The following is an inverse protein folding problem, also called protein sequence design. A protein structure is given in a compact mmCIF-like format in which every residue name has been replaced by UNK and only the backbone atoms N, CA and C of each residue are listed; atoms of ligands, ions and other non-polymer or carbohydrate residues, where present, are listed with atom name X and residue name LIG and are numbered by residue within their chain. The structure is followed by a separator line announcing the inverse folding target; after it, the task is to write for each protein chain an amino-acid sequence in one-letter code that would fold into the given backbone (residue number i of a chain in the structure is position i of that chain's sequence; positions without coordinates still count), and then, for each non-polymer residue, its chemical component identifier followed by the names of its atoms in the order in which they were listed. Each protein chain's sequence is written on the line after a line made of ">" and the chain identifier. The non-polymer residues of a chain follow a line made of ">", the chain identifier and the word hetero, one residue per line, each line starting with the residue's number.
data_IF_186981842849
#
_entry.id   IF_186981842849
#
_cell.length_a   1.000
_cell.length_b   1.000
_cell.length_c   1.000
_cell.angle_alpha   90.00
_cell.angle_beta   90.00
_cell.angle_gamma   90.00
#
_symmetry.space_group_name_H-M   'P 1'
#
loop_
_entity.id
_entity.type
_entity.pdbx_description
1 polymer ?
#
# COMPACT_ATOMS: atom_id res chain seq x y z
N UNK A 1 -79.85 -56.76 36.13
CA UNK A 1 -78.81 -55.90 36.28
C UNK A 1 -77.94 -56.25 35.42
N UNK A 2 -78.03 -55.63 33.87
CA UNK A 2 -77.10 -55.20 32.81
C UNK A 2 -76.10 -54.89 33.41
N UNK A 3 -75.60 -56.00 32.54
CA UNK A 3 -74.75 -55.80 31.48
C UNK A 3 -74.07 -54.37 30.85
N UNK A 4 -72.81 -54.61 30.54
CA UNK A 4 -72.51 -53.72 28.68
C UNK A 4 -70.97 -53.91 28.91
N UNK A 5 -70.29 -54.25 27.28
CA UNK A 5 -69.10 -54.47 27.17
C UNK A 5 -68.59 -52.80 26.38
N UNK A 6 -67.83 -52.89 26.22
CA UNK A 6 -66.96 -51.76 25.33
C UNK A 6 -65.44 -51.61 25.69
N UNK A 7 -64.18 -51.67 24.97
CA UNK A 7 -63.48 -51.88 23.81
C UNK A 7 -62.61 -50.35 23.60
N UNK A 8 -61.62 -50.24 23.41
CA UNK A 8 -60.59 -49.25 22.91
C UNK A 8 -59.63 -48.45 23.67
N UNK A 9 -58.44 -47.85 23.61
CA UNK A 9 -57.49 -47.85 22.64
C UNK A 9 -56.45 -47.80 22.93
N UNK A 10 -55.35 -48.32 22.02
CA UNK A 10 -54.14 -47.44 22.11
C UNK A 10 -53.41 -46.61 21.81
N UNK A 11 -52.66 -45.50 22.45
CA UNK A 11 -52.13 -44.67 21.82
C UNK A 11 -50.46 -44.39 22.83
N UNK A 12 -49.87 -44.89 21.93
CA UNK A 12 -48.34 -44.51 22.27
C UNK A 12 -47.60 -43.35 21.40
N UNK A 13 -47.27 -42.37 22.62
CA UNK A 13 -46.95 -40.86 22.53
C UNK A 13 -45.26 -40.95 22.89
N UNK A 14 -45.08 -41.37 21.57
CA UNK A 14 -43.41 -41.57 21.10
C UNK A 14 -43.06 -40.04 21.50
N UNK A 15 -42.40 -39.53 22.53
CA UNK A 15 -41.97 -38.04 23.13
C UNK A 15 -40.30 -37.83 22.16
N UNK A 16 -40.41 -37.78 21.36
CA UNK A 16 -39.04 -37.58 20.92
C UNK A 16 -38.16 -36.68 21.13
N UNK A 17 -37.58 -36.34 22.55
CA UNK A 17 -37.15 -35.72 23.36
C UNK A 17 -35.39 -34.95 22.13
N UNK A 18 -35.84 -33.88 21.33
CA UNK A 18 -34.37 -34.01 20.60
C UNK A 18 -33.77 -33.05 22.01
N UNK A 19 -32.36 -33.40 21.73
CA UNK A 19 -31.16 -33.37 22.84
C UNK A 19 -30.62 -32.16 22.06
N UNK A 20 -31.03 -30.50 21.98
CA UNK A 20 -30.00 -29.44 21.33
C UNK A 20 -28.72 -29.82 22.00
N UNK A 21 -27.74 -30.74 21.80
CA UNK A 21 -26.29 -30.28 21.75
C UNK A 21 -26.09 -28.83 22.07
N UNK A 22 -25.30 -27.84 22.51
CA UNK A 22 -24.63 -26.91 22.60
C UNK A 22 -23.53 -26.43 21.47
N UNK A 23 -23.42 -25.99 20.50
CA UNK A 23 -22.71 -24.91 20.01
C UNK A 23 -21.56 -24.65 20.86
N UNK A 24 -20.58 -25.45 20.79
CA UNK A 24 -19.21 -24.92 21.23
C UNK A 24 -18.79 -24.28 20.19
N UNK A 25 -18.53 -22.96 20.67
CA UNK A 25 -17.63 -21.83 19.45
C UNK A 25 -16.74 -22.06 19.72
N UNK A 26 -15.91 -23.01 18.45
CA UNK A 26 -14.67 -22.88 18.27
C UNK A 26 -13.86 -21.62 17.77
N UNK A 27 -13.11 -21.21 19.60
CA UNK A 27 -12.66 -20.10 19.18
C UNK A 27 -11.44 -20.20 17.72
N UNK A 28 -11.50 -19.24 16.84
CA UNK A 28 -10.79 -18.85 15.63
C UNK A 28 -9.51 -18.38 15.86
N UNK A 29 -8.52 -19.67 15.36
CA UNK A 29 -7.20 -19.68 15.72
C UNK A 29 -6.55 -18.70 15.17
N UNK A 30 -5.89 -17.30 15.61
CA UNK A 30 -5.71 -16.41 14.97
C UNK A 30 -4.28 -16.61 13.85
N UNK A 31 -4.10 -16.46 12.62
CA UNK A 31 -3.09 -16.61 11.24
C UNK A 31 -2.17 -16.19 12.45
N UNK A 32 -0.59 -17.03 12.55
CA UNK A 32 0.51 -16.56 12.84
C UNK A 32 1.57 -15.95 11.19
N UNK A 33 2.47 -14.70 11.88
CA UNK A 33 3.19 -14.53 10.95
C UNK A 33 4.59 -14.91 11.32
N UNK A 34 5.31 -15.40 10.46
CA UNK A 34 7.11 -15.07 11.15
C UNK A 34 7.73 -14.21 10.19
N UNK A 35 8.55 -13.42 10.65
CA UNK A 35 9.26 -12.18 10.44
C UNK A 35 10.55 -12.67 9.56
N UNK A 36 10.72 -12.41 8.47
CA UNK A 36 11.51 -13.18 7.89
C UNK A 36 12.66 -12.79 7.26
N UNK A 37 12.48 -11.18 7.60
CA UNK A 37 13.31 -10.34 7.64
C UNK A 37 12.83 -9.39 8.69
N UNK A 38 14.44 -8.17 9.07
CA UNK A 38 14.18 -7.31 10.11
C UNK A 38 12.61 -6.17 9.58
N UNK A 39 11.84 -6.65 10.41
CA UNK A 39 10.49 -5.07 10.01
C UNK A 39 10.26 -3.94 10.55
N UNK A 40 10.01 -3.42 10.56
CA UNK A 40 9.48 -1.79 11.29
C UNK A 40 8.07 -2.05 11.88
N UNK A 41 8.08 -1.96 13.41
CA UNK A 41 6.67 -2.00 13.78
C UNK A 41 6.77 -0.86 14.63
N UNK A 42 5.09 -0.55 13.89
CA UNK A 42 4.18 1.06 14.56
C UNK A 42 3.35 0.92 14.79
N UNK A 43 2.83 2.22 15.32
CA UNK A 43 1.47 2.36 15.81
C UNK A 43 0.35 2.63 14.74
N UNK A 44 0.65 2.69 13.53
CA UNK A 44 -0.25 3.17 12.29
C UNK A 44 0.17 1.94 11.08
N UNK A 45 -1.06 1.43 10.27
CA UNK A 45 -0.30 1.00 8.83
C UNK A 45 0.25 2.09 7.91
N UNK A 46 1.00 2.83 8.11
CA UNK A 46 1.85 4.16 7.71
C UNK A 46 3.39 4.24 8.25
N UNK A 47 3.89 4.38 7.40
CA UNK A 47 4.94 4.65 7.32
C UNK A 47 5.47 5.81 8.04
N UNK A 48 4.68 6.73 8.43
CA UNK A 48 4.83 7.99 9.23
C UNK A 48 4.14 7.74 10.79
N UNK A 49 3.32 6.75 10.85
CA UNK A 49 3.18 6.00 12.36
C UNK A 49 4.16 6.07 13.00
N UNK A 50 3.91 6.19 14.29
CA UNK A 50 4.89 6.22 15.57
C UNK A 50 5.97 4.83 15.29
N UNK A 51 7.03 4.54 15.13
CA UNK A 51 7.80 3.86 15.47
C UNK A 51 8.04 3.22 16.93
N UNK A 52 7.70 1.90 16.78
CA UNK A 52 7.75 1.19 18.78
C UNK A 52 9.04 0.59 18.42
N UNK A 53 9.02 -0.35 17.45
CA UNK A 53 10.53 -0.96 17.45
C UNK A 53 10.59 -1.89 15.88
N UNK A 54 12.28 -2.44 16.19
CA UNK A 54 12.12 -3.36 14.65
C UNK A 54 11.87 -5.28 15.69
N UNK A 55 10.94 -6.08 14.75
CA UNK A 55 10.81 -6.97 14.86
C UNK A 55 11.81 -7.70 14.13
N UNK A 56 12.87 -8.70 14.98
CA UNK A 56 13.75 -9.80 14.66
C UNK A 56 13.33 -10.45 13.70
N UNK A 57 14.70 -11.24 12.53
CA UNK A 57 14.02 -12.51 12.17
C UNK A 57 14.02 -13.53 12.38
N UNK A 58 12.76 -14.28 12.62
CA UNK A 58 12.53 -15.34 13.37
C UNK A 58 11.37 -15.23 14.50
N UNK A 59 11.59 -13.98 14.66
CA UNK A 59 9.95 -13.37 15.22
C UNK A 59 8.87 -13.94 15.41
N UNK A 60 7.86 -14.45 16.17
CA UNK A 60 6.58 -14.77 15.73
C UNK A 60 5.53 -13.33 15.98
N UNK A 61 4.56 -13.26 15.38
CA UNK A 61 2.95 -12.34 15.38
C UNK A 61 2.35 -12.59 15.64
N UNK A 62 1.34 -12.73 16.60
CA UNK A 62 -0.49 -13.02 15.91
C UNK A 62 -0.78 -12.17 14.71
N UNK A 63 -1.03 -12.18 13.62
CA UNK A 63 -1.79 -11.08 12.22
C UNK A 63 -3.41 -11.05 13.04
N UNK A 64 -3.66 -10.16 13.35
CA UNK A 64 -4.80 -9.54 13.90
C UNK A 64 -5.81 -9.53 12.63
N UNK A 65 -5.07 -8.08 11.13
CA UNK A 65 -5.59 -7.76 10.35
C UNK A 65 -4.74 -7.67 9.07
N UNK A 66 -5.32 -7.42 8.33
CA UNK A 66 -4.28 -6.41 6.99
C UNK A 66 -5.15 -5.28 6.30
N UNK A 67 -5.22 -4.41 6.81
CA UNK A 67 -5.56 -2.92 7.01
C UNK A 67 -5.48 -2.59 5.27
N UNK A 68 -3.77 -2.80 4.65
CA UNK A 68 -4.21 -2.95 2.96
C UNK A 68 -2.82 -3.51 2.58
N UNK A 69 -2.44 -3.83 1.26
CA UNK A 69 -1.76 -4.73 0.06
C UNK A 69 0.16 -4.90 1.15
N UNK A 70 0.12 -3.80 2.02
CA UNK A 70 1.52 -3.07 2.59
C UNK A 70 1.58 -3.43 4.06
N UNK A 71 0.47 -3.12 4.77
CA UNK A 71 0.47 -3.89 5.89
C UNK A 71 -0.41 -4.63 7.09
N UNK A 72 0.19 -5.57 7.77
CA UNK A 72 -0.37 -6.42 8.57
C UNK A 72 -0.96 -5.67 10.22
N UNK A 73 -1.68 -5.85 10.53
CA UNK A 73 -1.58 -5.54 12.00
C UNK A 73 -1.31 -6.33 12.85
N UNK A 74 -0.69 -6.66 13.67
CA UNK A 74 0.13 -7.59 14.69
C UNK A 74 0.19 -7.28 15.98
N UNK A 75 -0.07 -8.56 16.74
CA UNK A 75 -0.05 -8.28 18.18
C UNK A 75 1.62 -9.35 18.68
N UNK A 76 2.48 -8.76 18.95
CA UNK A 76 4.02 -9.11 19.86
C UNK A 76 3.16 -10.56 21.10
N UNK A 77 4.82 -11.24 21.02
CA UNK A 77 4.48 -11.76 21.96
C UNK A 77 4.99 -10.98 23.34
N UNK A 78 4.55 -9.80 23.59
CA UNK A 78 4.60 -8.75 24.52
C UNK A 78 3.26 -8.32 24.89
N UNK A 79 1.89 -8.46 23.59
CA UNK A 79 0.68 -8.25 23.75
C UNK A 79 0.44 -6.62 22.88
N UNK A 80 1.70 -6.39 22.80
CA UNK A 80 1.52 -5.04 21.74
C UNK A 80 0.99 -4.57 20.50
N UNK A 81 -0.11 -4.07 19.91
CA UNK A 81 -0.65 -3.93 18.81
C UNK A 81 -0.21 -2.73 18.08
N UNK A 82 0.30 -3.63 17.03
CA UNK A 82 0.72 -2.64 15.65
C UNK A 82 1.00 -2.70 14.57
N UNK A 83 1.32 -2.33 13.94
CA UNK A 83 1.55 -2.12 12.28
C UNK A 83 2.94 -2.43 11.37
N UNK A 84 2.92 -3.84 10.80
CA UNK A 84 4.33 -4.50 9.77
C UNK A 84 3.61 -4.60 8.70
N UNK A 85 5.14 -4.42 7.78
CA UNK A 85 4.97 -4.82 7.02
C UNK A 85 4.08 -5.84 6.11
N UNK A 86 3.64 -5.75 4.95
CA UNK A 86 2.75 -7.39 4.22
C UNK A 86 3.25 -7.95 3.49
N UNK A 87 4.20 -7.39 2.71
CA UNK A 87 5.46 -8.06 1.69
C UNK A 87 6.14 -9.49 2.47
N UNK A 88 5.51 -10.38 1.37
CA UNK A 88 6.70 -11.69 1.73
C UNK A 88 8.05 -11.63 2.23
N UNK A 89 8.86 -10.89 1.69
CA UNK A 89 9.71 -10.13 1.64
C UNK A 89 10.23 -10.43 3.43
N UNK A 90 9.46 -9.66 4.11
CA UNK A 90 9.48 -9.20 5.57
C UNK A 90 8.52 -10.04 6.40
N UNK A 91 7.62 -10.45 6.15
CA UNK A 91 6.25 -11.46 6.33
C UNK A 91 5.73 -12.46 6.06
N UNK A 92 5.92 -13.75 6.31
CA UNK A 92 5.70 -14.95 6.11
C UNK A 92 4.55 -15.27 7.02
N UNK A 93 3.20 -15.57 6.59
CA UNK A 93 1.79 -16.01 6.97
C UNK A 93 1.70 -17.30 7.08
N UNK A 94 2.02 -17.98 8.33
CA UNK A 94 1.53 -19.42 8.16
C UNK A 94 -0.08 -19.55 8.39
N UNK A 95 -0.62 -20.03 7.79
CA UNK A 95 -1.95 -20.42 7.27
C UNK A 95 -2.39 -21.76 8.05
N UNK A 96 -3.15 -21.61 8.66
CA UNK A 96 -3.40 -22.60 9.99
C UNK A 96 -5.16 -23.47 8.86
N UNK A 97 -4.82 -24.18 7.98
CA UNK A 97 -6.02 -24.33 6.91
C UNK A 97 -7.52 -24.17 7.70
N UNK A 98 -7.96 -23.37 7.32
CA UNK A 98 -9.90 -23.50 7.62
C UNK A 98 -10.59 -23.92 6.79
N UNK A 99 -11.17 -25.36 6.19
CA UNK A 99 -11.75 -25.34 5.00
C UNK A 99 -12.91 -24.71 4.91
N UNK A 100 -13.08 -24.46 3.51
CA UNK A 100 -14.24 -24.15 2.80
C UNK A 100 -15.54 -24.38 3.70
N UNK A 101 -16.29 -23.56 3.63
CA UNK A 101 -18.14 -24.60 4.19
C UNK A 101 -18.78 -23.42 3.17
N UNK A 102 -19.41 -24.03 2.19
CA UNK A 102 -20.22 -23.35 1.35
C UNK A 102 -21.31 -22.65 1.77
N UNK A 103 -21.99 -21.31 2.11
CA UNK A 103 -23.43 -21.12 2.61
C UNK A 103 -23.81 -20.03 1.61
N UNK A 104 -24.77 -20.10 0.45
CA UNK A 104 -25.48 -19.43 0.24
C UNK A 104 -26.35 -17.71 0.32
N UNK A 105 -27.29 -17.06 -0.53
CA UNK A 105 -26.61 -16.13 -1.43
C UNK A 105 -27.52 -14.89 -0.80
N UNK A 106 -26.87 -13.84 -1.02
CA UNK A 106 -27.27 -12.28 -0.91
C UNK A 106 -27.52 -11.20 0.24
N UNK A 107 -27.20 -10.10 -0.09
CA UNK A 107 -27.80 -8.72 0.13
C UNK A 107 -26.91 -7.73 -1.23
N UNK A 108 -28.23 -7.07 -1.77
CA UNK A 108 -27.51 -6.48 -2.88
C UNK A 108 -27.58 -5.08 -2.25
N UNK A 109 -26.77 -4.64 -1.09
CA UNK A 109 -26.70 -2.87 -0.95
C UNK A 109 -25.27 -2.30 -0.98
N UNK A 110 -24.99 -1.39 -1.47
CA UNK A 110 -23.59 -1.11 -1.39
C UNK A 110 -23.26 -0.32 -0.27
N UNK A 111 -22.39 -0.44 0.53
CA UNK A 111 -21.97 0.30 1.70
C UNK A 111 -21.79 1.77 1.56
N UNK A 112 -21.86 2.35 -0.16
CA UNK A 112 -21.47 4.20 -0.56
C UNK A 112 -22.45 4.42 -1.33
N UNK A 113 -22.79 5.63 -1.17
CA UNK A 113 -24.07 6.21 -2.88
C UNK A 113 -22.58 7.30 -3.30
N UNK A 114 -22.42 7.20 -4.43
CA UNK A 114 -21.96 8.79 -5.29
C UNK A 114 -23.05 9.56 -4.87
N UNK A 115 -22.42 10.62 -4.46
CA UNK A 115 -23.42 11.58 -4.17
C UNK A 115 -23.46 12.48 -5.55
N UNK A 116 -22.00 12.77 -5.93
CA UNK A 116 -21.67 13.61 -7.22
C UNK A 116 -20.93 12.54 -8.62
N UNK A 117 -21.70 13.21 -9.45
CA UNK A 117 -20.25 12.46 -10.65
C UNK A 117 -18.97 12.32 -10.45
N UNK A 118 -18.22 11.37 -10.10
CA UNK A 118 -16.93 10.94 -10.04
C UNK A 118 -16.28 10.12 -10.95
N UNK A 119 -15.05 10.49 -11.09
CA UNK A 119 -13.98 9.53 -12.02
C UNK A 119 -13.65 8.08 -11.19
N UNK A 120 -14.37 6.72 -11.82
CA UNK A 120 -13.74 5.21 -11.60
C UNK A 120 -12.30 5.09 -12.35
N UNK A 121 -11.12 4.87 -11.71
CA UNK A 121 -9.88 4.85 -12.23
C UNK A 121 -9.38 3.36 -12.18
N UNK A 122 -8.87 2.90 -12.68
CA UNK A 122 -7.44 1.63 -12.78
C UNK A 122 -6.58 1.72 -11.84
N UNK A 123 -6.49 2.66 -11.23
CA UNK A 123 -5.47 2.93 -10.37
C UNK A 123 -5.79 4.39 -9.15
N UNK A 124 -5.22 4.41 -7.65
CA UNK A 124 -5.43 5.66 -7.17
C UNK A 124 -4.72 6.83 -7.55
N UNK A 125 -4.67 7.25 -8.89
CA UNK A 125 -4.08 8.38 -9.08
C UNK A 125 -4.95 9.29 -9.82
N UNK A 126 -4.80 10.40 -10.33
CA UNK A 126 -5.72 11.37 -10.80
C UNK A 126 -5.26 11.38 -12.43
N UNK A 127 -4.29 10.84 -12.90
CA UNK A 127 -3.91 10.70 -14.04
C UNK A 127 -3.78 8.87 -14.52
N UNK A 128 -4.56 8.03 -13.97
CA UNK A 128 -4.81 7.22 -14.09
C UNK A 128 -6.05 6.91 -15.17
N UNK A 129 -6.32 5.80 -15.59
CA UNK A 129 -6.69 5.72 -16.95
C UNK A 129 -8.39 5.41 -16.24
N UNK A 130 -9.42 6.19 -16.67
CA UNK A 130 -10.83 6.27 -16.37
C UNK A 130 -11.57 5.68 -16.93
N UNK A 131 -11.69 4.31 -15.86
CA UNK A 131 -13.00 3.22 -16.27
C UNK A 131 -13.98 3.72 -16.95
N UNK A 132 -14.82 4.84 -16.13
CA UNK A 132 -16.00 5.52 -16.59
C UNK A 132 -16.27 6.60 -15.33
N UNK A 133 -17.28 7.27 -15.58
CA UNK A 133 -17.88 8.00 -14.30
C UNK A 133 -18.69 7.02 -13.59
N UNK A 134 -18.39 7.15 -12.31
CA UNK A 134 -19.69 6.74 -11.52
C UNK A 134 -20.59 7.92 -11.41
N UNK A 135 -22.07 7.85 -11.68
CA UNK A 135 -23.42 8.39 -11.67
C UNK A 135 -23.62 8.92 -10.60
N UNK A 136 -24.06 10.04 -10.39
CA UNK A 136 -24.92 10.50 -8.85
C UNK A 136 -26.11 9.57 -8.30
N UNK A 137 -26.32 8.75 -7.44
CA UNK A 137 -27.30 8.63 -6.99
C UNK A 137 -26.75 6.78 -7.25
N UNK A 138 -25.55 6.14 -7.72
CA UNK A 138 -24.87 4.92 -8.00
C UNK A 138 -24.51 4.42 -6.65
N UNK A 139 -24.74 3.26 -6.34
CA UNK A 139 -24.73 2.77 -5.14
C UNK A 139 -23.91 1.83 -5.61
N UNK A 140 -22.46 2.49 -4.42
CA UNK A 140 -20.83 1.27 -4.79
C UNK A 140 -20.69 0.30 -3.30
N UNK A 141 -19.59 -0.59 -3.41
CA UNK A 141 -19.05 -1.25 -2.19
C UNK A 141 -17.93 -0.50 -2.33
N UNK A 142 -17.95 0.11 -1.19
CA UNK A 142 -16.02 0.43 -0.77
C UNK A 142 -15.59 -1.01 -0.07
N UNK A 143 -14.62 -1.35 -0.50
CA UNK A 143 -13.65 -2.51 -0.29
C UNK A 143 -12.37 -2.33 0.38
N UNK A 144 -11.48 -0.86 0.19
CA UNK A 144 -10.23 -0.08 0.42
C UNK A 144 -10.40 1.02 0.54
N UNK A 145 -9.14 1.17 1.46
CA UNK A 145 -9.11 2.71 1.35
C UNK A 145 -7.23 2.86 1.31
N UNK A 146 -6.83 3.27 0.54
CA UNK A 146 -5.48 2.98 0.14
C UNK A 146 -4.36 4.24 0.17
N UNK A 147 -5.18 5.37 0.52
CA UNK A 147 -4.67 6.53 0.96
C UNK A 147 -5.69 7.61 1.38
N UNK A 148 -5.37 8.70 1.96
CA UNK A 148 -6.52 9.69 1.94
C UNK A 148 -7.29 10.11 1.10
N UNK A 149 -6.98 9.82 -0.07
CA UNK A 149 -7.70 10.70 -1.19
C UNK A 149 -8.42 9.71 -2.35
N UNK A 150 -8.25 8.44 -1.85
CA UNK A 150 -8.65 7.24 -2.68
C UNK A 150 -8.94 6.23 -1.97
N UNK A 151 -10.70 5.77 -1.96
CA UNK A 151 -11.36 4.33 -2.06
C UNK A 151 -11.16 3.41 -3.33
N UNK A 152 -10.92 2.32 -2.72
CA UNK A 152 -11.17 1.11 -3.65
C UNK A 152 -12.81 0.83 -3.51
N UNK A 153 -13.52 0.63 -5.03
CA UNK A 153 -15.04 0.67 -5.33
C UNK A 153 -15.03 -0.40 -5.64
N UNK A 154 -15.96 -1.46 -5.75
CA UNK A 154 -16.42 -2.18 -6.66
C UNK A 154 -18.04 -1.75 -7.42
N UNK A 155 -18.40 -1.69 -8.00
CA UNK A 155 -19.37 -1.16 -8.96
C UNK A 155 -20.50 -2.54 -9.17
N UNK A 156 -22.37 -2.49 -9.21
CA UNK A 156 -23.37 -3.07 -9.38
C UNK A 156 -22.82 -4.01 -10.42
N UNK A 157 -22.16 -4.11 -11.54
CA UNK A 157 -21.77 -4.59 -12.29
C UNK A 157 -20.40 -5.37 -12.08
N UNK A 158 -19.81 -5.34 -10.63
CA UNK A 158 -18.56 -6.18 -10.46
C UNK A 158 -17.36 -5.97 -10.93
N UNK A 159 -17.23 -4.45 -11.35
CA UNK A 159 -15.94 -3.75 -11.58
C UNK A 159 -15.26 -3.14 -10.72
N UNK A 160 -14.05 -3.70 -10.43
CA UNK A 160 -13.29 -3.12 -9.41
C UNK A 160 -11.96 -2.13 -9.84
N UNK A 161 -11.69 -0.68 -9.23
CA UNK A 161 -11.34 0.38 -9.31
C UNK A 161 -11.04 1.07 -8.27
N UNK A 162 -10.98 2.61 -8.44
CA UNK A 162 -10.47 3.91 -7.47
C UNK A 162 -11.50 5.07 -8.10
N UNK A 163 -12.20 5.71 -7.00
CA UNK A 163 -12.62 6.74 -6.80
C UNK A 163 -12.40 7.95 -5.25
N UNK A 164 -12.68 8.92 -4.98
CA UNK A 164 -12.53 9.67 -4.54
C UNK A 164 -12.56 9.89 -3.51
N UNK A 165 -12.13 9.76 -2.27
CA UNK A 165 -12.82 9.67 -0.61
C UNK A 165 -13.11 11.12 -0.09
N UNK A 166 -13.66 12.16 -1.54
CA UNK A 166 -14.35 13.24 -0.79
C UNK A 166 -15.47 12.79 -0.41
N UNK A 167 -15.96 13.40 0.49
CA UNK A 167 -17.50 13.30 1.28
C UNK A 167 -18.29 14.51 0.11
N UNK A 168 -17.82 15.32 -1.25
CA UNK A 168 -18.48 15.84 -2.29
C UNK A 168 -18.78 14.79 -3.07
N UNK A 169 -18.08 13.49 -3.10
CA UNK A 169 -18.15 12.82 -4.61
C UNK A 169 -18.98 11.36 -3.92
N UNK A 170 -18.54 10.67 -2.70
CA UNK A 170 -18.88 9.61 -1.84
C UNK A 170 -19.62 9.54 -0.70
N UNK A 171 -20.78 9.21 -0.34
CA UNK A 171 -21.01 9.06 0.67
C UNK A 171 -21.14 7.55 1.68
N UNK A 172 -20.51 7.28 2.44
CA UNK A 172 -20.70 6.07 3.05
C UNK A 172 -21.65 6.13 3.64
N UNK A 173 -22.39 4.80 3.95
CA UNK A 173 -23.90 4.44 4.06
C UNK A 173 -23.84 3.95 5.85
N UNK A 174 -23.77 4.27 6.95
CA UNK A 174 -23.63 3.73 8.22
C UNK A 174 -24.00 2.39 8.28
N UNK A 175 -23.47 1.24 8.59
CA UNK A 175 -23.91 -0.32 8.78
C UNK A 175 -22.87 -1.47 8.49
N UNK A 176 -21.95 -1.45 9.28
CA UNK A 176 -21.40 -3.23 9.22
C UNK A 176 -20.19 -2.84 8.44
N UNK A 177 -18.88 -3.11 9.01
CA UNK A 177 -17.28 -2.56 8.35
C UNK A 177 -16.93 -4.08 7.58
N UNK A 178 -16.37 -3.39 6.65
CA UNK A 178 -15.96 -3.89 5.31
C UNK A 178 -14.99 -4.94 5.38
N UNK A 179 -15.04 -6.10 5.76
CA UNK A 179 -14.32 -7.55 5.50
C UNK A 179 -14.18 -7.33 4.06
N UNK A 180 -12.87 -7.70 3.43
CA UNK A 180 -12.39 -7.80 1.86
C UNK A 180 -12.40 -9.63 2.01
N UNK A 181 -12.45 -9.89 0.97
CA UNK A 181 -11.06 -10.97 -0.12
C UNK A 181 -11.50 -10.67 -1.70
N UNK A 182 -10.13 -11.32 -1.54
CA UNK A 182 -9.41 -12.06 -3.03
C UNK A 182 -9.30 -11.01 -4.13
N UNK A 183 -7.99 -11.66 -4.57
CA UNK A 183 -7.43 -11.13 -5.89
C UNK A 183 -7.26 -12.62 -6.50
N UNK A 184 -7.40 -13.00 -7.64
CA UNK A 184 -7.07 -13.81 -8.80
C UNK A 184 -6.84 -13.82 -9.99
N UNK A 185 -5.85 -14.29 -10.58
CA UNK A 185 -4.57 -14.79 -11.37
C UNK A 185 -4.78 -13.48 -12.49
N UNK A 186 -3.53 -13.28 -13.43
CA UNK A 186 -3.36 -12.51 -14.34
C UNK A 186 -3.51 -13.30 -15.62
N UNK A 187 -4.33 -13.35 -16.32
CA UNK A 187 -3.93 -14.41 -18.02
C UNK A 187 -3.53 -12.92 -19.41
N UNK A 188 -2.57 -13.41 -20.03
CA UNK A 188 -1.84 -12.63 -20.86
C UNK A 188 -2.65 -12.24 -21.94
N UNK A 189 -2.89 -11.26 -22.25
CA UNK A 189 -3.12 -10.04 -23.56
C UNK A 189 -2.87 -11.22 -24.83
N UNK A 190 -3.81 -11.45 -26.02
CA UNK A 190 -3.44 -11.76 -27.07
C UNK A 190 -3.08 -10.22 -27.94
N UNK A 191 -2.15 -11.04 -29.04
CA UNK A 191 -1.36 -10.38 -29.82
C UNK A 191 -2.63 -9.26 -31.18
N UNK A 192 -2.76 -8.03 -30.97
CA UNK A 192 -3.22 -7.31 -32.09
C UNK A 192 -1.71 -6.30 -32.93
N UNK A 193 -1.71 -6.31 -34.17
CA UNK A 193 -0.46 -5.76 -34.50
C UNK A 193 -0.77 -4.03 -34.53
N UNK A 194 0.85 -3.42 -34.58
CA UNK A 194 1.26 -1.66 -34.37
C UNK A 194 0.56 -0.86 -35.65
N UNK A 195 0.43 0.21 -34.65
CA UNK A 195 1.02 1.28 -35.19
C UNK A 195 0.99 2.29 -34.47
N UNK A 196 2.22 2.91 -34.42
CA UNK A 196 2.59 4.11 -33.20
C UNK A 196 1.66 5.18 -33.19
N UNK A 197 2.04 6.01 -32.00
CA UNK A 197 3.24 6.80 -31.29
C UNK A 197 3.50 5.81 -29.92
N UNK A 198 4.52 4.99 -29.95
CA UNK A 198 4.41 4.10 -28.92
C UNK A 198 6.01 4.79 -27.49
N UNK A 199 6.25 5.19 -28.13
CA UNK A 199 7.73 6.22 -27.14
C UNK A 199 7.35 6.45 -25.96
N UNK A 200 6.00 7.44 -25.26
CA UNK A 200 5.56 8.05 -24.60
C UNK A 200 4.76 7.50 -23.01
N UNK A 201 4.23 6.34 -23.78
CA UNK A 201 3.27 5.44 -23.26
C UNK A 201 4.65 4.61 -22.24
N UNK A 202 5.19 3.97 -23.48
CA UNK A 202 6.26 3.05 -22.62
C UNK A 202 6.93 3.61 -21.29
N UNK A 203 7.73 5.12 -21.04
CA UNK A 203 8.40 5.19 -20.35
C UNK A 203 7.24 5.95 -18.69
N UNK A 204 6.07 6.36 -19.31
CA UNK A 204 5.37 6.14 -18.09
C UNK A 204 5.15 4.96 -17.14
N UNK A 205 4.74 3.95 -18.02
CA UNK A 205 4.68 2.40 -17.86
C UNK A 205 5.59 2.09 -16.48
N UNK A 206 6.90 2.57 -17.35
CA UNK A 206 8.05 1.83 -16.38
C UNK A 206 8.25 2.81 -15.34
N UNK A 207 8.21 3.75 -15.26
CA UNK A 207 7.78 4.93 -14.53
C UNK A 207 7.31 4.57 -13.02
N UNK A 208 5.62 4.06 -13.14
CA UNK A 208 4.92 3.11 -12.53
C UNK A 208 5.72 2.00 -11.66
N UNK A 209 6.62 1.19 -12.29
CA UNK A 209 6.73 0.28 -11.91
C UNK A 209 7.77 0.44 -11.25
N UNK A 210 8.96 1.38 -11.02
CA UNK A 210 9.96 2.00 -10.44
C UNK A 210 9.27 2.35 -9.52
N UNK A 211 8.15 3.28 -9.11
CA UNK A 211 7.43 3.18 -8.19
C UNK A 211 6.92 2.51 -7.36
N UNK A 212 6.27 1.43 -8.39
CA UNK A 212 5.49 0.45 -7.08
C UNK A 212 7.27 -0.38 -6.71
N UNK A 213 8.19 -0.60 -7.05
CA UNK A 213 9.18 -1.39 -6.36
C UNK A 213 9.35 -0.33 -5.52
N UNK A 214 9.61 0.72 -5.60
CA UNK A 214 9.91 1.82 -4.13
C UNK A 214 9.06 1.80 -2.81
N UNK A 215 7.77 1.67 -3.33
CA UNK A 215 6.52 1.62 -2.87
C UNK A 215 6.50 -0.01 -2.06
N UNK A 216 7.02 -1.00 -2.43
CA UNK A 216 7.58 -1.92 -1.65
C UNK A 216 8.51 -2.14 -0.66
N UNK A 217 9.20 -1.43 -1.08
CA UNK A 217 10.62 -0.93 -0.08
C UNK A 217 10.51 -0.39 1.13
N UNK A 218 8.71 0.59 1.34
CA UNK A 218 8.79 0.92 2.06
C UNK A 218 8.98 0.16 4.26
N UNK A 219 9.20 1.18 4.22
CA UNK A 219 9.79 0.44 6.44
C UNK A 219 11.39 -0.09 6.18
N UNK A 220 11.93 -0.36 4.96
CA UNK A 220 13.08 -1.14 4.68
C UNK A 220 13.90 -0.05 5.28
N UNK A 221 15.24 -0.69 6.99
CA UNK A 221 15.40 0.44 7.34
C UNK A 221 16.93 0.79 6.98
N UNK A 222 17.33 1.94 7.58
CA UNK A 222 18.03 2.84 6.76
C UNK A 222 19.77 2.28 7.55
N UNK A 223 20.19 2.15 6.51
CA UNK A 223 21.66 1.86 6.49
C UNK A 223 22.77 2.65 6.04
N UNK A 224 23.82 3.52 6.34
CA UNK A 224 24.68 4.28 5.71
C UNK A 224 25.79 3.55 5.10
N UNK A 225 25.42 3.38 2.73
CA UNK A 225 26.83 2.53 3.05
C UNK A 225 25.98 1.32 2.85
N UNK A 226 24.65 0.79 2.89
CA UNK A 226 23.92 -0.30 2.97
C UNK A 226 24.58 -0.95 1.44
N UNK A 227 24.76 -2.63 1.55
CA UNK A 227 25.35 -3.54 0.24
C UNK A 227 24.16 -3.35 -0.80
N UNK A 228 24.90 -2.80 -1.56
CA UNK A 228 23.70 -3.14 -2.58
C UNK A 228 23.58 -4.47 -3.31
N UNK A 229 23.93 -5.63 -2.84
CA UNK A 229 23.93 -7.15 -3.18
C UNK A 229 22.89 -7.62 -1.98
N UNK A 230 22.12 -6.72 -1.65
CA UNK A 230 21.07 -7.26 -0.23
C UNK A 230 19.81 -6.28 -0.65
N UNK A 231 18.95 -6.49 0.24
CA UNK A 231 17.41 -5.24 0.30
C UNK A 231 17.13 -5.27 1.61
N UNK A 232 17.94 -6.42 2.05
CA UNK A 232 17.80 -6.28 4.02
C UNK A 232 17.79 -4.62 4.71
N UNK A 233 18.27 -3.67 4.03
CA UNK A 233 18.79 -2.24 4.76
C UNK A 233 19.03 -1.31 2.85
N UNK A 234 18.88 -0.16 3.43
CA UNK A 234 19.17 0.86 2.04
C UNK A 234 19.50 2.40 2.47
N UNK A 235 20.93 2.42 1.91
CA UNK A 235 20.88 4.05 2.37
C UNK A 235 20.31 4.98 1.03
N UNK A 236 20.09 6.13 0.73
CA UNK A 236 19.14 7.06 -0.14
C UNK A 236 19.64 6.53 -1.66
N UNK A 237 20.90 6.08 -2.02
CA UNK A 237 21.19 6.11 -3.54
C UNK A 237 21.25 4.51 -3.93
N UNK A 238 21.58 3.65 -2.93
CA UNK A 238 21.08 2.17 -3.11
C UNK A 238 19.42 1.78 -3.20
N UNK A 239 18.68 2.43 -2.40
CA UNK A 239 17.34 2.71 -2.42
C UNK A 239 16.97 3.18 -4.02
N UNK A 240 17.66 4.15 -4.31
CA UNK A 240 17.17 4.35 -6.07
C UNK A 240 17.47 3.43 -6.73
N UNK A 241 18.61 3.01 -6.49
CA UNK A 241 19.55 2.14 -7.58
C UNK A 241 18.49 1.11 -7.88
N UNK A 242 18.28 0.02 -6.78
CA UNK A 242 17.29 -0.89 -6.66
C UNK A 242 15.77 -0.61 -7.30
N UNK A 243 15.45 0.87 -6.83
CA UNK A 243 14.00 0.84 -7.44
C UNK A 243 14.28 0.74 -9.13
N UNK A 244 15.12 0.97 -9.60
CA UNK A 244 15.39 0.71 -11.43
C UNK A 244 15.59 -0.22 -11.44
N UNK A 245 16.47 -1.20 -10.84
CA UNK A 245 16.62 -2.48 -11.53
C UNK A 245 15.35 -3.21 -11.03
N UNK A 246 14.64 -3.07 -10.27
CA UNK A 246 13.34 -3.60 -10.11
C UNK A 246 12.62 -3.59 -11.48
N UNK A 247 11.99 -2.20 -11.50
CA UNK A 247 10.96 -1.56 -11.79
C UNK A 247 11.29 -1.43 -13.40
N UNK A 248 12.74 -1.44 -13.79
CA UNK A 248 13.06 -0.58 -15.11
C UNK A 248 14.31 -1.55 -15.34
N UNK A 249 14.73 -2.67 -14.95
CA UNK A 249 16.27 -2.73 -15.48
C UNK A 249 16.76 -1.85 -15.52
N UNK A 250 16.93 -1.41 -15.10
CA UNK A 250 17.89 0.35 -15.66
C UNK A 250 18.82 0.18 -13.70
N UNK A 251 20.31 -0.09 -14.06
CA UNK A 251 21.40 -0.07 -13.00
C UNK A 251 21.94 1.70 -13.24
N UNK A 252 21.04 2.21 -12.16
CA UNK A 252 21.78 3.70 -11.63
C UNK A 252 23.45 3.34 -11.39
N UNK A 253 24.04 4.56 -11.52
CA UNK A 253 25.62 4.65 -10.76
C UNK A 253 25.11 4.26 -9.36
N UNK A 254 26.08 4.21 -8.69
CA UNK A 254 26.32 3.31 -6.91
C UNK A 254 25.70 4.44 -5.66
N UNK A 255 26.28 5.76 -5.92
CA UNK A 255 25.80 6.98 -5.23
C UNK A 255 25.25 8.06 -5.59
N UNK A 256 24.80 9.00 -5.00
CA UNK A 256 24.05 9.79 -5.08
C UNK A 256 24.60 11.32 -5.92
N UNK A 257 26.16 11.27 -5.86
CA UNK A 257 26.35 12.44 -6.42
C UNK A 257 26.53 11.97 -7.69
N UNK A 258 26.76 10.66 -8.01
CA UNK A 258 27.28 9.73 -9.74
C UNK A 258 26.10 10.14 -10.33
N UNK A 259 24.81 9.85 -9.32
CA UNK A 259 23.24 9.07 -10.11
C UNK A 259 22.77 10.85 -10.57
N UNK A 260 23.61 12.19 -9.56
CA UNK A 260 23.16 13.24 -9.73
C UNK A 260 23.90 13.61 -11.19
N UNK A 261 24.65 13.68 -11.24
CA UNK A 261 25.96 13.39 -12.42
C UNK A 261 25.32 12.89 -13.62
N UNK A 262 24.63 11.53 -13.63
CA UNK A 262 24.04 10.80 -14.53
C UNK A 262 22.69 11.58 -14.84
N UNK A 263 22.05 12.26 -14.23
CA UNK A 263 21.08 13.09 -14.64
C UNK A 263 21.26 14.20 -15.69
N UNK A 264 22.40 15.15 -14.99
CA UNK A 264 22.74 16.66 -15.83
C UNK A 264 23.62 15.96 -17.27
N UNK A 265 24.29 14.92 -17.47
CA UNK A 265 24.65 13.87 -18.54
C UNK A 265 23.63 14.15 -19.59
N UNK A 266 22.29 13.58 -19.20
CA UNK A 266 21.22 13.61 -19.83
C UNK A 266 20.55 15.12 -20.26
N UNK A 267 20.99 15.88 -19.77
CA UNK A 267 20.09 17.47 -20.11
C UNK A 267 19.00 17.35 -19.43
N UNK A 268 18.52 16.20 -18.27
CA UNK A 268 17.09 16.63 -17.91
C UNK A 268 17.08 17.22 -16.78
N UNK A 269 17.73 17.57 -16.18
CA UNK A 269 17.84 18.66 -14.66
C UNK A 269 17.15 20.00 -14.47
N UNK A 270 16.58 20.30 -13.28
CA UNK A 270 15.55 21.45 -13.81
C UNK A 270 15.38 21.69 -11.91
N UNK A 271 16.40 23.64 -11.41
CA UNK A 271 16.28 23.56 -10.38
C UNK A 271 15.39 24.00 -10.18
N UNK A 272 13.56 24.20 -10.77
CA UNK A 272 12.30 24.22 -10.68
C UNK A 272 11.55 22.77 -10.01
N UNK A 273 11.26 23.15 -9.12
CA UNK A 273 10.49 21.84 -8.49
C UNK A 273 9.04 21.49 -9.23
N UNK A 274 8.25 23.08 -9.48
CA UNK A 274 7.40 22.88 -10.88
C UNK A 274 7.76 22.37 -12.04
N UNK A 275 8.73 22.59 -12.52
CA UNK A 275 9.26 21.43 -13.76
C UNK A 275 9.06 19.54 -13.35
N UNK A 276 9.69 19.59 -12.58
CA UNK A 276 9.78 18.21 -12.11
C UNK A 276 8.25 17.39 -12.20
N UNK A 277 8.89 16.10 -12.84
CA UNK A 277 7.53 15.20 -12.65
C UNK A 277 7.56 13.61 -11.98
N UNK A 278 6.70 13.23 -11.81
CA UNK A 278 6.81 12.25 -11.33
C UNK A 278 7.58 11.06 -11.98
N UNK A 279 8.82 10.49 -11.01
CA UNK A 279 9.37 9.81 -11.20
C UNK A 279 11.03 10.09 -11.45
N UNK A 280 11.09 11.57 -11.48
CA UNK A 280 12.32 12.38 -11.51
C UNK A 280 13.29 11.82 -10.24
N UNK A 281 14.15 11.81 -10.15
CA UNK A 281 15.20 12.30 -8.72
C UNK A 281 15.49 13.37 -8.61
N UNK A 282 15.63 13.43 -7.52
CA UNK A 282 15.59 15.27 -6.28
C UNK A 282 16.76 14.91 -5.79
N UNK A 283 18.15 16.07 -6.04
CA UNK A 283 19.07 15.93 -5.13
C UNK A 283 19.34 17.01 -4.10
N UNK A 284 19.44 16.34 -2.62
CA UNK A 284 19.48 17.57 -2.15
C UNK A 284 21.01 17.71 -1.33
N UNK A 285 21.48 18.90 -0.97
CA UNK A 285 22.54 19.40 -0.23
C UNK A 285 22.60 18.42 1.73
N UNK A 286 23.41 18.77 2.17
CA UNK A 286 23.16 18.38 3.65
C UNK A 286 21.98 19.58 4.48
N UNK A 287 21.88 18.75 5.55
CA UNK A 287 21.07 19.39 6.80
C UNK A 287 21.87 20.51 7.33
N UNK A 288 21.42 22.11 7.72
CA UNK A 288 21.69 22.87 8.25
C UNK A 288 20.99 23.43 9.51
N UNK A 289 19.90 22.92 9.57
CA UNK A 289 18.50 23.09 10.82
C UNK A 289 17.36 23.44 9.56
N UNK A 290 16.34 23.39 10.24
CA UNK A 290 14.99 23.31 9.93
C UNK A 290 14.34 24.31 9.15
N UNK A 291 14.64 25.62 8.95
CA UNK A 291 14.64 26.89 8.71
C UNK A 291 14.86 27.88 7.96
N UNK A 292 14.53 28.23 6.67
CA UNK A 292 15.02 28.77 5.66
C UNK A 292 16.79 29.52 5.72
N UNK A 293 16.49 30.37 7.30
CA UNK A 293 17.71 30.96 7.23
C UNK A 293 18.78 30.40 7.75
N UNK A 294 18.70 29.08 7.86
CA UNK A 294 20.18 27.92 8.17
C UNK A 294 20.88 27.92 6.66
N UNK A 295 20.18 28.57 5.53
CA UNK A 295 20.71 28.25 4.28
C UNK A 295 21.25 29.23 3.95
N UNK A 296 21.10 30.70 4.19
CA UNK A 296 21.21 31.61 3.72
C UNK A 296 22.02 32.11 3.09
N UNK A 297 23.44 31.68 3.54
CA UNK A 297 24.73 31.33 3.35
C UNK A 297 25.23 30.60 2.09
N UNK A 298 24.02 29.91 1.62
CA UNK A 298 24.56 28.58 0.66
C UNK A 298 24.62 29.02 -0.81
N UNK A 299 25.86 28.77 -1.36
CA UNK A 299 25.30 28.53 -2.87
C UNK A 299 25.34 27.30 -3.16
N UNK A 300 23.72 27.33 -3.80
CA UNK A 300 23.28 25.93 -4.20
C UNK A 300 23.50 25.28 -5.54
N UNK A 301 24.61 26.53 -6.68
CA UNK A 301 25.07 25.91 -7.82
C UNK A 301 26.91 24.97 -7.21
N UNK A 302 27.38 25.51 -6.15
CA UNK A 302 28.33 24.76 -5.51
C UNK A 302 28.15 23.74 -4.49
N UNK A 303 26.87 23.76 -4.43
CA UNK A 303 26.85 22.63 -3.15
C UNK A 303 26.97 20.92 -3.38
N UNK A 304 27.32 20.49 -2.31
CA UNK A 304 27.84 19.11 -2.44
C UNK A 304 26.27 18.37 -2.51
N UNK A 305 25.98 17.23 -3.38
CA UNK A 305 25.22 16.45 -3.31
C UNK A 305 25.21 15.58 -1.82
N UNK A 306 24.38 15.09 -1.20
CA UNK A 306 24.62 14.30 0.27
C UNK A 306 23.11 13.49 0.10
N UNK A 307 22.14 13.63 -0.88
CA UNK A 307 21.07 12.62 -0.42
C UNK A 307 20.05 12.88 -2.07
N UNK A 308 19.64 11.62 -1.88
CA UNK A 308 18.44 12.06 -3.45
C UNK A 308 17.54 11.12 -2.71
N UNK A 309 16.29 11.31 -3.90
CA UNK A 309 15.10 10.70 -3.14
C UNK A 309 14.17 10.62 -4.84
N UNK A 310 13.25 9.48 -5.04
CA UNK A 310 12.27 9.81 -6.49
C UNK A 310 11.25 10.76 -5.78
N UNK A 311 10.93 11.68 -7.51
CA UNK A 311 9.85 12.17 -7.22
C UNK A 311 8.37 11.75 -7.50
N UNK A 312 7.57 11.69 -6.36
CA UNK A 312 6.04 10.95 -6.57
C UNK A 312 5.24 11.84 -7.42
N UNK A 313 5.60 13.25 -7.33
CA UNK A 313 4.51 14.04 -7.67
C UNK A 313 4.00 15.08 -6.53
N UNK A 314 3.08 16.09 -6.95
CA UNK A 314 2.68 16.65 -5.85
C UNK A 314 3.15 17.00 -4.32
N UNK A 315 4.73 17.45 -4.39
CA UNK A 315 5.42 17.46 -3.35
C UNK A 315 5.71 16.64 -2.48
N UNK A 316 5.50 15.22 -2.71
CA UNK A 316 6.04 13.97 -2.28
C UNK A 316 7.15 13.14 -3.03
N UNK A 317 8.21 13.20 -2.00
CA UNK A 317 9.33 12.40 -2.22
C UNK A 317 9.07 10.70 -1.60
N UNK A 318 9.72 10.11 -2.20
CA UNK A 318 9.90 8.79 -1.95
C UNK A 318 11.41 8.13 -1.61
N UNK A 319 11.56 7.63 -0.28
CA UNK A 319 13.35 7.83 0.16
C UNK A 319 13.69 7.43 1.52
N UNK A 320 14.81 7.58 2.29
CA UNK A 320 15.10 6.68 3.38
C UNK A 320 16.62 7.47 3.37
N UNK A 321 16.75 8.17 4.61
CA UNK A 321 17.92 9.10 5.03
C UNK A 321 18.25 8.95 6.49
N UNK A 322 17.99 8.33 7.38
CA UNK A 322 18.21 8.12 8.80
C UNK A 322 17.85 7.06 9.52
N UNK A 323 18.45 6.15 10.08
CA UNK A 323 17.82 5.56 11.23
C UNK A 323 16.70 6.11 12.48
N UNK A 324 17.10 7.33 12.51
CA UNK A 324 15.60 8.04 13.05
C UNK A 324 14.53 8.22 12.55
N UNK A 325 14.90 7.97 10.99
CA UNK A 325 13.35 8.63 10.02
C UNK A 325 12.86 6.90 10.01
N UNK A 326 13.40 5.83 10.46
CA UNK A 326 12.47 4.57 10.17
C UNK A 326 12.49 3.68 9.26
N UNK A 327 13.40 4.10 8.07
CA UNK A 327 13.80 3.60 6.91
C UNK A 327 13.02 4.29 6.17
N UNK A 328 12.59 3.71 4.97
CA UNK A 328 12.27 3.93 3.58
C UNK A 328 10.77 4.88 3.97
N UNK A 329 10.41 5.70 3.36
CA UNK A 329 9.09 6.37 3.46
C UNK A 329 8.96 7.34 2.18
N UNK A 330 7.74 7.87 2.81
CA UNK A 330 7.23 8.98 2.06
C UNK A 330 7.41 10.08 2.69
N UNK A 331 7.54 11.69 2.39
CA UNK A 331 7.84 12.83 3.03
C UNK A 331 6.87 13.53 1.61
N UNK A 332 6.95 14.92 2.20
CA UNK A 332 6.77 16.23 1.82
C UNK A 332 8.07 17.42 1.56
N UNK A 333 8.36 17.84 0.27
CA UNK A 333 9.33 18.77 0.47
C UNK A 333 9.00 20.01 1.18
N UNK A 334 7.57 20.46 1.10
CA UNK A 334 7.28 22.09 1.34
C UNK A 334 7.09 22.31 2.21
N UNK A 335 7.83 23.17 2.76
CA UNK A 335 7.61 23.62 4.11
C UNK A 335 8.53 23.32 5.44
N UNK A 336 9.30 22.82 4.86
CA UNK A 336 10.18 21.97 5.60
C UNK A 336 11.92 21.65 5.03
N UNK A 337 12.84 21.29 5.68
CA UNK A 337 14.25 21.54 5.38
C UNK A 337 14.43 20.98 3.97
N UNK A 338 13.32 19.83 3.04
CA UNK A 338 13.63 19.11 2.15
C UNK A 338 13.93 20.33 0.96
N UNK A 339 12.95 21.53 1.20
CA UNK A 339 12.66 22.17 0.17
C UNK A 339 14.19 23.16 0.60
N UNK A 340 13.95 23.73 1.40
CA UNK A 340 15.45 24.36 2.16
C UNK A 340 16.97 23.72 1.03
N UNK A 341 17.18 22.47 1.24
CA UNK A 341 18.00 21.46 0.94
C UNK A 341 17.80 20.92 -0.69
N UNK A 342 16.62 21.30 -1.43
CA UNK A 342 17.10 20.95 -2.82
C UNK A 342 17.45 21.72 -3.69
N UNK A 343 18.21 20.82 -4.22
CA UNK A 343 19.70 21.81 -5.19
C UNK A 343 19.15 21.51 -6.81
N UNK A 344 18.48 20.02 -7.50
CA UNK A 344 17.90 20.00 -8.55
C UNK A 344 17.48 18.82 -8.82
N UNK A 345 16.75 18.25 -9.31
CA UNK A 345 16.28 17.02 -10.02
C UNK A 345 15.79 16.89 -11.55
N UNK A 346 15.88 15.66 -11.67
CA UNK A 346 15.44 15.46 -13.33
C UNK A 346 15.07 14.38 -13.89
N UNK A 347 14.89 13.70 -15.04
CA UNK A 347 14.48 12.49 -15.49
C UNK A 347 15.74 11.46 -15.66
N UNK A 348 15.96 10.20 -15.39
CA UNK A 348 16.71 9.56 -15.66
C UNK A 348 16.20 8.74 -16.98
N UNK A 349 14.91 8.89 -18.18
CA UNK A 349 14.86 8.32 -18.64
C UNK A 349 14.33 9.65 -19.58
N UNK A 350 14.06 8.76 -20.65
CA UNK A 350 13.85 9.84 -22.06
C UNK A 350 11.95 9.26 -22.31
#
# INVERSE_FOLDING_TARGET
>A
MKKVTSIFLTLAVAASCALSAPLTAQAAQAAQAEIVNSVSFRGKPSVNGSFIRYLKKGEKVAVLSQPNAYWFQVKDGEGVIGYISAQSKYTQVTETAVRETAAAPASSGGNAVVVNSVSFRTSPSTSAERIRYLKSGEAVTVIGKPNSYWYQVKDSSGVTGYTSTSSHYIKLTDGEAVQAPVSAPVSNPVSVPASSPAAAVGSTAVIENVVAAGMGYLGTPYEYGSSRSTTATFDCSDLIRQMFIDGAGLTLPADSRRQGAYVKQLGTDSKSLSQLKRGDLLFFMSYKGSSASNYSSVNKDTATITHVALYLGDGQILHTYSKASGGVRIDRIGGNHWEHRFLYGGSVMN
#
